data_IF_311557691292
#
_entry.id   IF_311557691292
#
_cell.length_a   1.000
_cell.length_b   1.000
_cell.length_c   1.000
_cell.angle_alpha   90.00
_cell.angle_beta   90.00
_cell.angle_gamma   90.00
#
_symmetry.space_group_name_H-M   'P 1'
#
loop_
_entity.id
_entity.type
_entity.pdbx_description
1 polymer ?
#
# COMPACT_ATOMS: atom_id res chain seq x y z
N UNK A 1 66.68 -6.97 34.95
CA UNK A 1 65.62 -6.31 35.70
C UNK A 1 64.42 -5.37 35.33
N UNK A 2 63.90 -5.89 34.27
CA UNK A 2 62.78 -4.41 33.84
C UNK A 2 61.19 -4.54 34.87
N UNK A 3 61.47 -3.16 34.41
CA UNK A 3 60.25 -2.88 35.54
C UNK A 3 59.04 -2.68 34.33
N UNK A 4 58.14 -3.86 34.71
CA UNK A 4 56.60 -3.38 33.55
C UNK A 4 55.81 -2.15 34.08
N UNK A 5 55.72 -1.73 33.27
CA UNK A 5 54.55 -0.53 33.65
C UNK A 5 52.65 -1.23 33.40
N UNK A 6 52.47 -0.34 34.41
CA UNK A 6 50.86 -0.95 34.75
C UNK A 6 49.80 -0.13 34.74
N UNK A 7 49.12 -0.89 33.21
CA UNK A 7 48.21 -0.02 32.61
C UNK A 7 46.84 -0.44 32.92
N UNK A 8 45.80 0.68 33.80
CA UNK A 8 45.03 0.11 34.25
C UNK A 8 43.83 -0.16 33.21
N UNK A 9 43.08 -1.25 33.25
CA UNK A 9 42.46 -1.51 31.92
C UNK A 9 40.97 -1.65 32.69
N UNK A 10 40.41 -0.33 32.54
CA UNK A 10 38.55 -0.21 32.75
C UNK A 10 37.79 -1.00 32.00
N UNK A 11 37.35 -2.22 32.58
CA UNK A 11 36.59 -2.95 31.85
C UNK A 11 35.16 -2.06 31.34
N UNK A 12 35.30 -1.92 30.07
CA UNK A 12 34.10 -1.35 29.46
C UNK A 12 32.91 -2.37 29.26
N UNK A 13 32.38 -2.83 30.27
CA UNK A 13 30.79 -3.83 30.31
C UNK A 13 30.21 -2.99 29.05
N UNK A 14 30.27 -3.15 28.15
CA UNK A 14 29.29 -3.22 26.08
C UNK A 14 28.46 -4.27 27.07
N UNK A 15 27.08 -4.05 27.60
CA UNK A 15 26.18 -5.18 27.77
C UNK A 15 25.84 -5.19 25.83
N UNK A 16 26.33 -6.13 25.19
CA UNK A 16 26.00 -6.61 23.73
C UNK A 16 24.49 -7.05 23.98
N UNK A 17 23.39 -6.58 24.30
CA UNK A 17 22.08 -7.09 24.17
C UNK A 17 21.78 -7.33 22.66
N UNK A 18 22.45 -8.13 22.40
CA UNK A 18 22.09 -8.95 21.16
C UNK A 18 20.62 -9.23 20.41
N UNK A 19 20.64 -8.41 19.54
CA UNK A 19 19.18 -8.47 18.88
C UNK A 19 18.71 -9.34 18.47
N UNK A 20 17.88 -10.38 19.58
CA UNK A 20 17.01 -11.23 19.30
C UNK A 20 15.39 -11.12 19.42
N UNK A 21 15.13 -10.06 19.57
CA UNK A 21 13.62 -9.68 19.19
C UNK A 21 13.35 -8.88 17.79
N UNK A 22 14.42 -8.78 17.33
CA UNK A 22 14.23 -7.82 15.86
C UNK A 22 13.37 -8.55 14.67
N UNK A 23 13.13 -9.66 14.79
CA UNK A 23 12.51 -10.50 13.45
C UNK A 23 11.24 -11.01 13.84
N UNK A 24 10.51 -10.37 12.94
CA UNK A 24 8.75 -11.20 13.44
C UNK A 24 8.46 -12.54 12.90
N UNK A 25 8.20 -13.11 14.28
CA UNK A 25 7.73 -14.51 13.99
C UNK A 25 7.46 -14.89 12.58
N UNK A 26 7.97 -15.91 12.17
CA UNK A 26 7.21 -16.54 11.26
C UNK A 26 5.46 -17.01 11.48
N UNK A 27 4.60 -16.85 10.33
CA UNK A 27 3.47 -17.33 10.73
C UNK A 27 3.28 -18.60 11.09
N UNK A 28 1.99 -18.40 12.21
CA UNK A 28 2.21 -20.01 12.64
C UNK A 28 1.68 -20.58 11.52
N UNK A 29 1.97 -21.97 11.06
CA UNK A 29 1.56 -23.04 10.12
C UNK A 29 0.09 -23.53 10.04
N UNK A 30 -0.61 -22.09 10.09
CA UNK A 30 -1.90 -22.37 9.52
C UNK A 30 -1.65 -23.12 7.79
N UNK A 31 -2.60 -23.35 7.03
CA UNK A 31 -2.34 -23.73 5.72
C UNK A 31 -2.48 -22.48 5.19
N UNK A 32 -1.47 -21.83 4.78
CA UNK A 32 -1.54 -20.87 4.12
C UNK A 32 -1.84 -20.47 2.75
N UNK A 33 -2.44 -20.03 1.87
CA UNK A 33 -2.85 -20.25 0.58
C UNK A 33 -1.74 -19.95 0.09
N UNK A 34 -1.48 -20.75 -1.34
CA UNK A 34 -0.41 -20.25 -2.32
C UNK A 34 -0.97 -19.70 -3.04
N UNK A 35 -0.45 -18.05 -3.29
CA UNK A 35 -0.99 -17.16 -4.26
C UNK A 35 0.09 -17.03 -5.65
N UNK A 36 -1.20 -16.85 -6.98
CA UNK A 36 -0.60 -15.98 -7.72
C UNK A 36 -0.24 -14.48 -7.62
N UNK A 37 0.80 -13.81 -8.21
CA UNK A 37 1.49 -12.86 -7.94
C UNK A 37 0.43 -11.69 -8.83
N UNK A 38 -0.37 -11.44 -8.51
CA UNK A 38 -1.12 -10.02 -9.35
C UNK A 38 -0.34 -8.73 -9.78
N UNK A 39 -0.72 -8.72 -10.89
CA UNK A 39 0.17 -8.02 -11.94
C UNK A 39 -0.65 -6.46 -11.80
N UNK A 40 -0.09 -4.97 -12.16
CA UNK A 40 -0.48 -3.98 -11.84
C UNK A 40 0.25 -3.11 -12.71
N UNK A 41 -0.56 -2.06 -13.59
CA UNK A 41 -0.32 -1.41 -14.31
C UNK A 41 -0.25 0.09 -13.76
N UNK A 42 0.97 0.43 -13.40
CA UNK A 42 1.38 1.28 -11.99
C UNK A 42 2.40 2.40 -12.63
N UNK A 43 2.90 3.81 -12.01
CA UNK A 43 4.02 3.67 -11.62
C UNK A 43 5.28 3.50 -10.59
N UNK A 44 5.83 2.54 -11.14
CA UNK A 44 6.74 1.76 -10.02
C UNK A 44 6.78 2.41 -8.67
N UNK A 45 7.15 1.34 -7.92
CA UNK A 45 7.93 2.27 -6.39
C UNK A 45 9.18 2.40 -6.60
N UNK A 46 9.10 3.35 -5.73
CA UNK A 46 10.26 4.45 -5.61
C UNK A 46 10.53 5.79 -6.90
N UNK A 47 9.38 5.82 -7.48
CA UNK A 47 8.82 6.83 -7.99
C UNK A 47 8.26 8.10 -7.35
N UNK A 48 8.43 9.12 -7.05
CA UNK A 48 7.43 10.13 -6.69
C UNK A 48 5.98 10.45 -7.57
N UNK A 49 6.48 10.90 -9.01
CA UNK A 49 5.87 11.54 -9.75
C UNK A 49 5.53 11.00 -11.01
N UNK A 50 4.63 11.32 -11.94
CA UNK A 50 4.50 10.66 -13.35
C UNK A 50 5.31 11.67 -14.10
N UNK A 51 6.10 12.44 -14.22
CA UNK A 51 6.99 13.03 -14.56
C UNK A 51 7.77 12.63 -14.24
N UNK A 52 8.78 12.32 -12.93
CA UNK A 52 9.97 12.11 -12.75
C UNK A 52 9.68 10.47 -13.42
N UNK A 53 8.59 9.62 -13.57
CA UNK A 53 8.17 8.54 -13.97
C UNK A 53 9.25 8.55 -15.40
N UNK A 54 8.09 9.21 -16.36
CA UNK A 54 8.37 9.32 -17.71
C UNK A 54 9.64 9.67 -17.91
N UNK A 55 10.54 10.55 -17.05
CA UNK A 55 12.19 10.80 -16.81
C UNK A 55 12.30 10.02 -16.85
N UNK A 56 12.86 9.38 -15.99
CA UNK A 56 13.36 8.28 -15.62
C UNK A 56 13.25 7.15 -16.76
N UNK A 57 12.34 6.91 -17.47
CA UNK A 57 11.66 5.96 -17.92
C UNK A 57 12.68 5.89 -19.63
N UNK A 58 12.56 7.65 -19.80
CA UNK A 58 12.89 8.12 -21.21
C UNK A 58 14.75 7.71 -21.02
N UNK A 59 15.18 8.44 -19.67
CA UNK A 59 16.83 8.64 -19.69
C UNK A 59 16.79 6.63 -19.57
N UNK A 60 16.21 5.63 -19.41
CA UNK A 60 16.66 4.40 -19.11
C UNK A 60 16.26 3.93 -20.76
N UNK A 61 16.10 4.47 -21.65
CA UNK A 61 15.58 4.53 -23.31
C UNK A 61 16.32 5.12 -23.85
N UNK A 62 17.54 6.46 -23.30
CA UNK A 62 18.73 7.14 -23.83
C UNK A 62 17.95 7.99 -24.75
N UNK A 63 16.91 8.34 -24.28
CA UNK A 63 16.10 9.44 -24.57
C UNK A 63 16.59 10.73 -23.65
N UNK A 64 16.60 12.04 -24.18
CA UNK A 64 17.46 13.37 -23.87
C UNK A 64 15.86 14.57 -23.02
N UNK A 65 14.73 13.96 -23.63
CA UNK A 65 13.41 14.65 -23.12
C UNK A 65 12.13 13.54 -23.15
N UNK A 66 11.68 13.91 -22.26
CA UNK A 66 10.43 13.09 -21.95
C UNK A 66 9.21 13.90 -22.64
N UNK A 67 9.02 13.67 -24.27
CA UNK A 67 7.67 14.17 -25.05
C UNK A 67 7.15 12.72 -24.75
N UNK A 68 5.98 13.02 -24.48
CA UNK A 68 4.95 11.88 -24.12
C UNK A 68 3.61 11.91 -22.97
N UNK A 69 2.85 11.32 -23.12
CA UNK A 69 1.65 11.89 -21.89
C UNK A 69 2.24 11.33 -20.55
N UNK A 70 2.15 11.62 -19.36
CA UNK A 70 2.81 11.22 -17.74
C UNK A 70 2.05 9.77 -17.83
N UNK A 71 1.54 9.52 -18.18
CA UNK A 71 0.88 7.88 -18.38
C UNK A 71 2.12 6.89 -18.81
N UNK A 72 3.10 7.84 -19.87
CA UNK A 72 4.61 7.11 -20.00
C UNK A 72 5.11 6.10 -18.95
N UNK A 73 5.18 7.17 -18.13
CA UNK A 73 5.97 6.53 -16.92
C UNK A 73 5.53 5.02 -16.09
N UNK A 74 4.24 4.75 -16.51
CA UNK A 74 3.72 3.33 -16.14
C UNK A 74 4.37 2.29 -16.48
N UNK A 75 4.16 1.02 -15.89
CA UNK A 75 4.87 0.13 -16.19
C UNK A 75 3.87 -1.16 -15.48
N UNK A 76 4.08 -2.02 -16.03
CA UNK A 76 3.46 -3.22 -15.18
C UNK A 76 4.41 -4.29 -14.77
N UNK A 77 3.73 -4.09 -13.74
CA UNK A 77 4.51 -4.33 -11.94
C UNK A 77 3.96 -5.88 -11.23
N UNK A 78 4.71 -6.64 -10.71
CA UNK A 78 4.10 -7.70 -10.50
C UNK A 78 4.31 -7.55 -8.94
N UNK A 79 3.15 -8.09 -8.01
CA UNK A 79 2.72 -8.09 -6.73
C UNK A 79 4.16 -8.59 -6.04
N UNK A 80 4.95 -7.78 -5.08
CA UNK A 80 5.98 -7.79 -4.24
C UNK A 80 6.48 -9.86 -3.94
N UNK A 81 5.45 -10.21 -3.44
CA UNK A 81 5.06 -11.54 -2.46
C UNK A 81 5.68 -11.69 -1.89
N UNK A 82 5.63 -10.89 -0.69
CA UNK A 82 6.52 -10.82 0.48
C UNK A 82 5.90 -11.96 1.24
N UNK A 83 6.05 -13.05 1.36
CA UNK A 83 5.37 -14.02 2.23
C UNK A 83 5.98 -13.82 3.99
N UNK A 84 6.88 -13.03 4.50
CA UNK A 84 7.07 -12.65 6.06
C UNK A 84 5.77 -11.97 5.87
N UNK A 85 5.62 -10.28 4.94
CA UNK A 85 4.88 -9.33 5.58
C UNK A 85 3.62 -9.70 4.85
N UNK A 86 3.46 -10.04 4.08
CA UNK A 86 1.87 -10.68 3.36
C UNK A 86 1.80 -11.76 3.01
N UNK A 87 1.84 -12.92 4.16
CA UNK A 87 1.81 -13.95 4.00
C UNK A 87 1.03 -15.11 3.09
N UNK A 88 -0.41 -14.56 2.74
CA UNK A 88 -1.65 -14.85 2.09
C UNK A 88 -1.47 -13.83 0.51
N UNK A 89 -0.55 -13.33 0.19
CA UNK A 89 -0.83 -11.76 -0.76
C UNK A 89 -1.82 -10.86 -0.34
N UNK A 90 -1.29 -9.75 -1.43
CA UNK A 90 -2.12 -9.06 -0.97
C UNK A 90 -3.88 -8.66 -1.21
N UNK A 91 -4.61 -10.16 -1.95
CA UNK A 91 -5.83 -9.65 -2.21
C UNK A 91 -6.38 -10.66 -1.44
N UNK A 92 -5.94 -11.32 -0.49
CA UNK A 92 -6.66 -12.71 0.13
C UNK A 92 -6.67 -12.52 1.42
N UNK A 93 -7.82 -12.41 1.92
CA UNK A 93 -8.03 -12.55 3.56
C UNK A 93 -8.59 -13.66 4.15
N UNK A 94 -8.92 -13.91 5.04
CA UNK A 94 -9.56 -14.99 5.89
C UNK A 94 -11.05 -14.86 5.91
N UNK A 95 -12.23 -15.69 5.60
CA UNK A 95 -13.51 -15.43 5.25
C UNK A 95 -14.40 -14.97 6.42
N UNK A 96 -13.93 -15.34 8.07
CA UNK A 96 -14.35 -14.83 9.23
C UNK A 96 -13.53 -13.59 9.36
N UNK A 97 -12.61 -12.84 9.03
CA UNK A 97 -12.08 -11.49 9.00
C UNK A 97 -12.63 -10.67 8.27
N UNK A 98 -13.48 -11.11 7.15
CA UNK A 98 -13.96 -10.00 5.83
C UNK A 98 -15.04 -9.29 6.48
N UNK A 99 -14.44 -8.20 6.83
CA UNK A 99 -16.02 -7.16 7.02
C UNK A 99 -17.41 -7.55 5.87
N UNK A 100 -17.15 -7.70 4.61
CA UNK A 100 -17.77 -7.43 3.34
C UNK A 100 -18.33 -8.79 4.10
N UNK A 101 -18.86 -9.69 4.30
CA UNK A 101 -18.92 -11.25 4.61
C UNK A 101 -19.98 -11.35 5.64
N UNK A 102 -21.29 -11.14 5.22
CA UNK A 102 -22.72 -11.15 6.23
C UNK A 102 -22.48 -12.61 6.63
N UNK A 103 -23.06 -13.09 7.75
CA UNK A 103 -23.19 -14.49 8.64
C UNK A 103 -23.95 -15.34 7.83
N UNK A 104 -24.71 -14.73 6.82
CA UNK A 104 -25.33 -15.81 5.92
C UNK A 104 -24.49 -16.04 4.64
N UNK A 105 -23.71 -15.01 4.39
CA UNK A 105 -22.75 -15.19 3.13
C UNK A 105 -21.53 -16.43 3.38
N UNK A 106 -21.01 -16.14 4.57
CA UNK A 106 -20.48 -17.79 5.37
C UNK A 106 -20.97 -18.76 5.14
N UNK A 107 -22.27 -18.89 5.28
CA UNK A 107 -22.87 -20.65 4.94
C UNK A 107 -22.66 -20.70 3.32
N UNK A 108 -22.76 -20.34 2.92
CA UNK A 108 -22.45 -19.90 0.99
C UNK A 108 -21.18 -20.03 0.78
N UNK A 109 -19.98 -19.81 1.27
CA UNK A 109 -18.82 -19.57 1.00
C UNK A 109 -18.34 -21.22 1.82
N UNK A 110 -19.00 -22.35 2.33
CA UNK A 110 -18.60 -23.38 2.64
C UNK A 110 -17.44 -23.18 3.81
N UNK A 111 -16.42 -24.42 4.12
CA UNK A 111 -15.44 -24.50 4.78
C UNK A 111 -14.69 -23.98 4.63
N UNK A 112 -14.67 -23.03 3.23
CA UNK A 112 -13.11 -22.03 2.76
C UNK A 112 -12.73 -20.95 4.31
N UNK A 113 -11.70 -21.44 4.37
CA UNK A 113 -10.95 -20.29 5.40
C UNK A 113 -10.38 -18.60 4.76
N UNK A 114 -10.12 -19.15 3.22
CA UNK A 114 -9.79 -18.55 2.91
C UNK A 114 -10.73 -17.55 1.23
N UNK A 115 -10.74 -16.28 1.42
CA UNK A 115 -11.47 -15.52 0.39
C UNK A 115 -10.18 -14.72 -0.63
N UNK A 116 -9.88 -14.89 -1.50
CA UNK A 116 -9.53 -14.11 -2.66
C UNK A 116 -10.33 -13.79 -3.74
N UNK A 117 -9.93 -12.07 -3.17
CA UNK A 117 -10.62 -11.14 -4.46
C UNK A 117 -9.97 -10.91 -5.08
N UNK A 118 -10.58 -10.53 -6.43
CA UNK A 118 -10.51 -9.77 -8.02
C UNK A 118 -10.32 -8.10 -7.66
N UNK A 119 -10.62 -7.52 -6.55
CA UNK A 119 -10.69 -6.23 -6.62
C UNK A 119 -9.44 -5.49 -5.62
N UNK A 120 -9.32 -4.30 -4.96
CA UNK A 120 -8.53 -3.54 -4.34
C UNK A 120 -8.71 -3.61 -2.70
N UNK A 121 -8.74 -5.26 -2.40
CA UNK A 121 -9.13 -5.28 -1.15
C UNK A 121 -8.53 -6.84 -0.57
N UNK A 122 -7.97 -6.42 0.60
CA UNK A 122 -7.32 -7.79 1.19
C UNK A 122 -6.92 -7.54 2.26
N UNK A 123 -5.51 -8.39 3.15
CA UNK A 123 -5.67 -8.24 4.52
C UNK A 123 -4.90 -7.12 5.06
N UNK A 124 -4.14 -6.43 4.05
CA UNK A 124 -3.41 -5.25 4.89
C UNK A 124 -4.46 -3.96 4.32
N UNK A 125 -4.92 -3.33 3.17
CA UNK A 125 -5.34 -2.74 2.84
C UNK A 125 -7.27 -2.56 2.11
N UNK A 126 -8.06 -1.89 2.19
CA UNK A 126 -9.13 -2.14 1.41
C UNK A 126 -8.89 -0.23 0.89
N UNK A 127 -8.84 -0.55 -0.25
CA UNK A 127 -8.98 1.11 -1.13
C UNK A 127 -10.28 1.23 -2.31
N UNK A 128 -10.55 2.12 -1.90
CA UNK A 128 -11.98 2.64 -2.85
C UNK A 128 -12.01 3.81 -2.83
N UNK A 129 -12.80 4.43 -4.29
CA UNK A 129 -13.25 5.80 -4.25
C UNK A 129 -13.73 6.60 -3.45
N UNK A 130 -14.17 7.75 -2.79
CA UNK A 130 -15.00 8.50 -1.93
C UNK A 130 -15.48 9.59 -2.27
N UNK A 131 -15.63 9.81 -3.39
CA UNK A 131 -16.16 10.98 -3.99
C UNK A 131 -16.93 11.65 -3.18
N UNK A 132 -17.97 10.83 -2.25
CA UNK A 132 -18.72 11.75 -1.52
C UNK A 132 -18.20 12.17 0.14
N UNK A 133 -17.36 11.65 0.26
CA UNK A 133 -16.55 12.34 1.67
C UNK A 133 -17.13 11.89 2.43
N UNK A 134 -17.98 10.51 2.24
CA UNK A 134 -18.32 9.77 3.93
C UNK A 134 -17.19 8.81 4.44
N UNK A 135 -17.92 8.51 5.51
CA UNK A 135 -17.59 7.14 6.51
C UNK A 135 -17.66 5.84 5.79
N UNK A 136 -18.64 5.97 4.87
CA UNK A 136 -19.18 4.87 4.53
C UNK A 136 -18.14 4.04 3.39
N UNK A 137 -17.52 3.33 3.54
CA UNK A 137 -16.58 2.57 2.83
C UNK A 137 -16.55 1.54 2.47
N UNK A 138 -17.19 0.60 2.82
CA UNK A 138 -17.47 -0.98 2.92
C UNK A 138 -18.02 -1.37 1.37
N UNK A 139 -19.15 -0.51 1.10
CA UNK A 139 -19.75 -0.54 -0.58
C UNK A 139 -19.38 0.59 -1.84
N UNK A 140 -18.07 1.11 -0.87
CA UNK A 140 -17.73 2.21 -2.59
C UNK A 140 -17.17 1.69 -3.15
N UNK A 141 -17.40 1.82 -4.75
CA UNK A 141 -16.79 1.75 -5.65
C UNK A 141 -15.31 1.41 -5.43
N UNK A 142 -15.08 0.26 -6.35
CA UNK A 142 -13.47 -0.25 -6.57
C UNK A 142 -13.36 -0.58 -7.67
N UNK A 143 -12.42 -0.55 -8.29
CA UNK A 143 -11.71 -1.81 -9.98
C UNK A 143 -11.53 -3.15 -9.67
N UNK A 144 -12.01 -4.03 -10.60
CA UNK A 144 -12.21 -5.03 -10.70
C UNK A 144 -11.09 -5.48 -11.59
N UNK A 145 -10.13 -6.36 -11.43
CA UNK A 145 -9.29 -6.35 -12.14
C UNK A 145 -9.55 -7.78 -12.84
N UNK A 146 -8.83 -8.56 -13.71
CA UNK A 146 -9.16 -9.68 -15.08
C UNK A 146 -8.59 -10.69 -14.16
N UNK A 147 -9.29 -11.74 -13.90
CA UNK A 147 -8.91 -13.06 -13.58
C UNK A 147 -8.19 -14.09 -14.84
N UNK A 148 -7.04 -14.41 -14.39
CA UNK A 148 -6.26 -15.12 -15.08
C UNK A 148 -5.99 -16.36 -14.22
N UNK A 149 -6.33 -17.36 -14.71
CA UNK A 149 -6.11 -18.92 -14.53
C UNK A 149 -4.90 -19.32 -13.89
N UNK A 150 -4.94 -19.87 -12.52
CA UNK A 150 -3.34 -20.07 -12.50
C UNK A 150 -2.76 -21.26 -13.09
N UNK A 151 -1.49 -20.75 -13.10
CA UNK A 151 -0.42 -21.99 -13.90
C UNK A 151 -0.02 -23.05 -13.01
N UNK A 152 -0.62 -23.44 -11.93
CA UNK A 152 -0.58 -24.34 -11.17
C UNK A 152 -2.10 -24.18 -10.34
N UNK A 153 -2.58 -26.05 -10.44
CA UNK A 153 -3.60 -26.05 -9.74
C UNK A 153 -3.57 -25.64 -8.26
N UNK A 154 -2.62 -25.53 -7.65
CA UNK A 154 -2.25 -25.47 -6.15
C UNK A 154 -2.42 -23.57 -6.00
N UNK A 155 -2.33 -23.14 -6.95
CA UNK A 155 -1.95 -21.49 -6.62
C UNK A 155 -3.59 -20.80 -7.00
N UNK A 156 -3.65 -20.03 -5.86
CA UNK A 156 -4.90 -18.75 -6.63
C UNK A 156 -4.71 -18.64 -7.54
N UNK A 157 -6.29 -18.13 -8.35
CA UNK A 157 -5.68 -17.33 -9.52
C UNK A 157 -5.20 -16.12 -9.52
N UNK A 158 -4.64 -15.47 -10.71
CA UNK A 158 -3.62 -14.19 -10.72
C UNK A 158 -4.72 -13.11 -11.15
N UNK A 159 -4.67 -12.00 -10.76
CA UNK A 159 -5.50 -10.75 -11.43
C UNK A 159 -4.58 -10.10 -11.49
N UNK A 160 -5.03 -9.55 -12.70
CA UNK A 160 -4.38 -7.98 -13.56
C UNK A 160 -5.25 -6.95 -13.41
N UNK A 161 -4.85 -5.79 -12.85
CA UNK A 161 -5.01 -4.76 -13.08
C UNK A 161 -4.36 -3.67 -13.65
N UNK A 162 -4.91 -3.81 -14.87
CA UNK A 162 -4.96 -2.74 -16.32
C UNK A 162 -5.75 -1.13 -16.74
N UNK A 163 -5.65 -0.36 -15.91
CA UNK A 163 -6.57 0.78 -16.50
C UNK A 163 -6.11 1.84 -17.21
N UNK A 164 -6.95 2.00 -18.70
CA UNK A 164 -6.15 3.45 -19.01
C UNK A 164 -5.35 4.28 -17.99
N UNK A 165 -4.54 5.30 -17.92
CA UNK A 165 -4.43 6.49 -17.58
C UNK A 165 -4.14 7.44 -18.59
N UNK A 166 -4.61 8.96 -19.03
CA UNK A 166 -4.41 9.60 -20.10
C UNK A 166 -4.69 11.12 -19.69
N UNK A 167 -4.51 11.58 -17.93
CA UNK A 167 -5.27 12.67 -17.81
C UNK A 167 -4.57 14.06 -18.46
N UNK A 168 -5.71 14.68 -18.95
CA UNK A 168 -5.63 16.02 -19.83
C UNK A 168 -5.99 16.97 -18.51
N UNK A 169 -5.10 18.38 -19.32
CA UNK A 169 -5.35 18.98 -18.06
C UNK A 169 -7.14 20.24 -18.75
N UNK A 170 -7.57 20.59 -18.03
CA UNK A 170 -9.17 21.02 -18.22
C UNK A 170 -9.34 22.29 -17.49
N UNK A 171 -9.62 23.40 -17.86
CA UNK A 171 -9.47 24.24 -17.63
C UNK A 171 -10.76 24.93 -16.39
N UNK A 172 -11.74 24.70 -15.96
CA UNK A 172 -12.73 24.69 -14.70
C UNK A 172 -12.55 23.27 -14.39
N UNK A 173 -12.57 23.48 -12.42
CA UNK A 173 -12.75 22.93 -11.49
C UNK A 173 -14.00 21.46 -12.06
N UNK A 174 -15.15 22.06 -12.76
CA UNK A 174 -16.03 21.01 -12.34
C UNK A 174 -15.36 19.77 -13.78
N UNK A 175 -14.80 20.51 -14.97
CA UNK A 175 -13.89 19.46 -15.99
C UNK A 175 -12.96 18.68 -15.44
N UNK A 176 -12.06 19.50 -14.41
CA UNK A 176 -10.68 18.72 -13.64
C UNK A 176 -11.27 17.54 -12.70
N UNK A 177 -12.67 17.46 -12.30
CA UNK A 177 -13.36 16.41 -11.40
C UNK A 177 -14.14 15.35 -11.94
N UNK A 178 -14.71 15.72 -13.20
CA UNK A 178 -14.96 14.97 -14.37
C UNK A 178 -13.40 14.27 -15.19
N UNK A 179 -12.46 14.95 -15.53
CA UNK A 179 -11.55 14.04 -15.93
C UNK A 179 -10.90 13.17 -14.89
N UNK A 180 -10.59 13.29 -13.07
CA UNK A 180 -10.19 12.92 -12.38
C UNK A 180 -10.96 11.56 -12.00
N UNK A 181 -12.08 11.81 -12.22
CA UNK A 181 -13.31 10.47 -12.04
C UNK A 181 -13.18 9.63 -13.07
N UNK A 182 -12.32 10.17 -14.11
CA UNK A 182 -12.76 9.02 -15.72
C UNK A 182 -11.77 8.22 -15.01
N UNK A 183 -10.55 8.41 -14.44
CA UNK A 183 -9.01 7.96 -14.14
C UNK A 183 -9.26 6.58 -12.81
N UNK A 184 -10.13 6.71 -12.18
CA UNK A 184 -10.57 6.40 -10.93
C UNK A 184 -9.97 5.18 -10.34
N UNK A 185 -9.98 4.23 -11.37
CA UNK A 185 -9.57 2.86 -11.39
C UNK A 185 -8.00 2.93 -11.52
N UNK A 186 -7.39 3.66 -12.27
CA UNK A 186 -6.30 3.45 -12.37
C UNK A 186 -5.70 4.06 -10.73
N UNK A 187 -6.69 5.20 -10.62
CA UNK A 187 -6.11 5.62 -9.07
C UNK A 187 -6.22 4.80 -7.90
N UNK A 188 -7.02 4.57 -7.93
CA UNK A 188 -7.70 3.56 -6.57
C UNK A 188 -6.39 2.16 -6.53
N UNK A 189 -5.99 1.54 -7.79
CA UNK A 189 -5.32 0.59 -8.57
C UNK A 189 -3.52 1.30 -7.62
N UNK A 190 -3.14 2.20 -8.13
CA UNK A 190 -1.90 2.86 -7.51
C UNK A 190 -2.04 2.86 -6.01
N UNK A 191 -3.20 3.31 -5.31
CA UNK A 191 -3.20 3.44 -3.64
C UNK A 191 -2.70 2.71 -3.53
N UNK A 192 -3.81 1.69 -3.82
CA UNK A 192 -3.65 0.13 -3.60
C UNK A 192 -2.57 -0.81 -3.22
N UNK A 193 -2.00 -0.13 -4.59
CA UNK A 193 -0.29 -1.15 -4.88
C UNK A 193 0.95 -0.53 -4.10
N UNK A 194 0.54 0.93 -3.95
CA UNK A 194 1.74 1.64 -3.19
C UNK A 194 1.30 1.21 -1.36
N UNK A 195 0.60 1.32 -1.16
CA UNK A 195 0.14 0.91 0.26
C UNK A 195 0.15 -0.06 0.58
N UNK A 196 0.12 -1.49 -0.01
CA UNK A 196 0.90 -2.65 0.18
C UNK A 196 2.70 -2.39 0.08
N UNK A 197 3.13 -2.14 -1.04
CA UNK A 197 4.52 -1.72 -0.92
C UNK A 197 5.07 -1.43 0.62
N UNK A 198 4.40 0.19 0.50
CA UNK A 198 4.76 0.23 2.10
C UNK A 198 4.73 -0.24 3.36
N UNK A 199 3.32 -0.97 3.61
CA UNK A 199 3.21 -1.87 4.53
C UNK A 199 4.09 -3.22 4.41
N UNK A 200 4.65 -4.00 3.31
CA UNK A 200 5.76 -4.67 3.37
C UNK A 200 6.88 -4.08 3.92
N UNK A 201 7.19 -2.80 3.24
CA UNK A 201 8.68 -2.33 3.57
C UNK A 201 8.51 -2.01 5.00
N UNK A 202 7.62 -1.49 5.77
CA UNK A 202 7.95 -1.23 7.36
C UNK A 202 7.31 -2.46 7.95
N UNK A 203 7.25 -3.77 7.73
CA UNK A 203 7.12 -4.95 8.26
C UNK A 203 8.56 -5.16 8.24
N UNK A 204 9.32 -5.32 7.04
CA UNK A 204 10.48 -5.43 7.37
C UNK A 204 11.77 -4.92 8.04
N UNK A 205 11.02 -3.47 8.67
CA UNK A 205 12.01 -2.54 9.59
C UNK A 205 11.43 -2.79 11.08
N UNK A 206 10.43 -3.71 11.36
CA UNK A 206 9.89 -3.86 12.28
C UNK A 206 8.48 -3.39 13.14
N UNK A 207 7.63 -2.88 12.08
CA UNK A 207 5.96 -2.46 12.17
C UNK A 207 5.82 -4.02 11.76
N UNK A 208 5.48 -5.07 12.99
CA UNK A 208 5.09 -6.11 12.93
C UNK A 208 3.75 -6.03 13.89
N UNK A 209 2.94 -6.70 13.54
CA UNK A 209 1.96 -7.25 14.20
C UNK A 209 2.02 -7.19 15.50
N UNK A 210 2.94 -7.57 16.15
CA UNK A 210 2.93 -7.29 18.02
C UNK A 210 3.25 -5.94 18.08
N UNK A 211 3.91 -4.86 16.94
CA UNK A 211 4.19 -3.43 16.96
C UNK A 211 3.13 -2.87 17.28
N UNK A 212 1.56 -3.20 15.85
CA UNK A 212 0.35 -2.43 16.11
C UNK A 212 0.29 -2.24 14.43
N UNK A 213 1.10 -3.13 13.75
CA UNK A 213 0.69 -2.78 11.88
C UNK A 213 -0.79 -3.03 11.63
N UNK A 214 -0.74 -2.37 10.41
CA UNK A 214 -2.68 -2.61 10.00
C UNK A 214 -2.78 -3.80 9.36
N UNK A 215 -3.52 -4.97 9.82
CA UNK A 215 -3.71 -5.91 9.22
C UNK A 215 -5.40 -6.40 9.87
N UNK A 216 -5.96 -7.15 8.41
CA UNK A 216 -7.29 -7.67 9.16
C UNK A 216 -6.91 -8.63 10.09
N UNK A 217 -5.54 -9.53 9.99
CA UNK A 217 -5.75 -11.06 10.27
C UNK A 217 -3.84 -11.15 10.85
N UNK A 218 -3.81 -11.74 12.17
CA UNK A 218 -2.29 -11.23 12.44
C UNK A 218 -1.63 -12.89 12.69
N UNK A 219 -2.27 -14.11 11.83
CA UNK A 219 -1.89 -14.99 11.41
C UNK A 219 -1.31 -15.30 12.88
N UNK A 220 -2.20 -15.02 14.02
CA UNK A 220 -1.49 -15.69 15.31
C UNK A 220 -0.19 -15.35 15.69
N UNK A 221 0.16 -14.32 15.71
CA UNK A 221 1.82 -14.08 15.67
C UNK A 221 1.52 -12.28 16.86
N UNK A 222 0.46 -12.14 17.43
CA UNK A 222 0.47 -10.88 18.64
C UNK A 222 -0.62 -10.02 17.78
N UNK A 223 -0.36 -8.46 18.09
CA UNK A 223 -1.06 -7.28 18.28
C UNK A 223 -2.97 -7.67 18.27
N UNK A 224 -3.70 -6.64 18.12
CA UNK A 224 -4.93 -6.37 18.16
C UNK A 224 -4.90 -6.82 16.56
N UNK A 225 -6.36 -7.27 16.15
CA UNK A 225 -6.56 -7.73 14.41
C UNK A 225 -8.01 -6.77 14.27
N UNK A 226 -8.40 -6.99 12.89
CA UNK A 226 -8.96 -6.00 11.97
C UNK A 226 -9.11 -4.65 12.17
N UNK A 227 -7.50 -4.34 11.74
CA UNK A 227 -7.35 -2.78 11.53
C UNK A 227 -6.90 -2.64 10.00
N UNK A 228 -6.84 -3.21 9.14
CA UNK A 228 -6.46 -3.22 7.83
C UNK A 228 -6.81 -1.72 7.75
N UNK A 229 -6.17 -1.02 6.81
CA UNK A 229 -6.09 0.41 6.57
C UNK A 229 -7.44 0.58 5.20
N UNK A 230 -8.03 1.92 5.46
CA UNK A 230 -9.18 1.88 5.03
C UNK A 230 -8.51 3.30 3.87
N UNK A 231 -7.95 3.00 2.50
CA UNK A 231 -7.56 3.87 1.56
C UNK A 231 -8.45 4.71 0.59
N UNK A 232 -8.63 6.09 0.98
CA UNK A 232 -9.98 6.63 0.36
C UNK A 232 -9.33 7.44 -0.72
N UNK A 233 -9.45 7.16 -2.39
CA UNK A 233 -9.07 7.50 -3.69
C UNK A 233 -10.20 8.70 -3.61
N UNK A 234 -9.36 9.89 -4.12
CA UNK A 234 -10.32 10.99 -4.58
C UNK A 234 -11.57 11.78 -3.23
N UNK A 235 -11.14 11.67 -2.17
CA UNK A 235 -11.88 11.80 -0.90
C UNK A 235 -12.52 13.16 -1.64
N UNK A 236 -13.87 13.36 -1.24
CA UNK A 236 -14.38 14.53 -1.85
C UNK A 236 -14.73 15.59 -0.40
N UNK A 237 -14.03 15.05 0.87
CA UNK A 237 -14.63 15.54 2.05
C UNK A 237 -13.54 16.75 1.98
N UNK A 238 -12.58 16.78 1.59
CA UNK A 238 -11.65 18.33 1.65
C UNK A 238 -10.98 18.51 -0.18
N UNK A 239 -10.12 19.18 -0.48
CA UNK A 239 -9.31 19.15 -1.61
C UNK A 239 -7.76 19.86 -1.26
N UNK A 240 -6.36 18.97 -2.02
CA UNK A 240 -5.22 19.60 -1.86
C UNK A 240 -4.60 18.98 -0.62
N UNK A 241 -5.23 17.86 0.16
CA UNK A 241 -4.73 17.42 1.62
C UNK A 241 -4.68 15.98 1.13
N UNK A 242 -3.85 15.37 2.02
CA UNK A 242 -3.46 14.09 2.17
C UNK A 242 -3.86 13.69 4.39
N UNK A 243 -4.48 13.13 4.63
CA UNK A 243 -4.98 12.92 6.11
C UNK A 243 -4.60 11.26 6.53
N UNK A 244 -4.09 11.03 7.31
CA UNK A 244 -4.21 9.44 8.04
C UNK A 244 -4.37 9.54 9.36
N UNK A 245 -5.52 9.08 10.02
CA UNK A 245 -5.83 8.34 11.07
C UNK A 245 -5.25 7.27 11.79
N UNK A 246 -4.65 7.51 12.79
CA UNK A 246 -4.15 6.02 13.27
C UNK A 246 -4.72 5.69 15.14
N UNK A 247 -6.16 5.65 14.65
CA UNK A 247 -6.29 4.84 16.13
C UNK A 247 -5.34 4.09 16.87
N UNK A 248 -5.62 3.54 17.94
CA UNK A 248 -5.34 2.81 18.81
C UNK A 248 -5.61 1.30 18.29
N UNK A 249 -4.52 0.46 17.99
CA UNK A 249 -4.17 -1.38 17.70
C UNK A 249 -5.45 -1.98 17.90
N UNK A 250 -6.03 -2.38 16.57
CA UNK A 250 -7.52 -3.43 16.68
C UNK A 250 -8.60 -2.09 15.96
N UNK A 251 -8.23 -1.21 15.72
CA UNK A 251 -9.41 -0.05 14.91
C UNK A 251 -8.58 0.17 13.94
N UNK A 252 -9.33 -0.04 12.81
CA UNK A 252 -9.26 0.83 11.01
C UNK A 252 -8.31 1.71 11.25
N UNK A 253 -7.21 1.73 10.96
CA UNK A 253 -6.13 3.30 10.38
C UNK A 253 -7.68 3.73 8.81
N UNK A 254 -7.83 4.87 9.13
CA UNK A 254 -8.37 6.04 8.07
C UNK A 254 -7.25 6.21 6.81
N UNK A 255 -6.80 6.23 6.23
CA UNK A 255 -6.16 7.41 4.83
C UNK A 255 -7.30 8.03 4.24
N UNK A 256 -7.27 9.27 4.52
CA UNK A 256 -7.91 10.05 3.99
C UNK A 256 -6.88 10.55 2.60
N UNK A 257 -6.70 9.70 1.61
CA UNK A 257 -6.14 10.15 0.73
C UNK A 257 -6.46 11.34 0.15
N UNK A 258 -6.76 12.66 -0.45
CA UNK A 258 -7.10 13.34 -1.24
C UNK A 258 -5.84 13.27 -2.42
N UNK A 259 -6.25 12.55 -3.44
CA UNK A 259 -5.17 12.80 -4.45
C UNK A 259 -4.00 12.50 -3.71
N UNK A 260 -3.36 11.23 -3.78
CA UNK A 260 -2.14 10.94 -3.29
C UNK A 260 -1.49 10.65 -4.53
N UNK A 261 -2.20 11.12 -5.35
CA UNK A 261 -0.93 10.81 -6.31
C UNK A 261 -1.17 12.31 -7.63
N UNK A 262 -0.40 13.56 -7.27
CA UNK A 262 -0.32 14.62 -7.64
C UNK A 262 -1.76 16.09 -7.76
N UNK A 263 -1.49 16.47 -7.06
CA UNK A 263 -1.28 18.17 -6.94
C UNK A 263 -0.28 18.56 -8.00
N UNK A 264 0.11 18.19 -9.60
CA UNK A 264 0.03 18.69 -10.32
C UNK A 264 -0.61 19.75 -10.92
N UNK A 265 0.30 21.31 -10.91
CA UNK A 265 -0.57 21.52 -11.68
C UNK A 265 0.37 21.72 -12.55
N UNK A 266 -0.41 21.72 -14.15
CA UNK A 266 0.05 21.59 -15.11
C UNK A 266 1.33 22.82 -15.93
N UNK A 267 1.31 22.79 -15.33
CA UNK A 267 1.57 24.51 -15.78
C UNK A 267 3.34 24.74 -15.57
N UNK A 268 4.30 23.88 -14.98
CA UNK A 268 5.25 23.74 -14.88
C UNK A 268 6.05 24.93 -14.13
N UNK A 269 5.46 25.77 -13.51
CA UNK A 269 5.85 27.35 -12.80
C UNK A 269 6.20 26.49 -11.67
N UNK A 270 7.63 27.19 -10.97
CA UNK A 270 8.63 26.93 -9.87
C UNK A 270 7.30 27.46 -8.59
N UNK A 271 6.99 26.83 -7.87
CA UNK A 271 5.95 27.48 -6.38
C UNK A 271 6.99 28.53 -5.71
N UNK A 272 5.80 29.92 -6.18
CA UNK A 272 6.63 30.92 -5.18
C UNK A 272 5.61 31.09 -4.01
N UNK A 273 6.59 30.47 -2.83
CA UNK A 273 6.66 30.51 -1.57
C UNK A 273 5.00 30.37 -0.85
N UNK A 274 5.02 29.93 -0.23
CA UNK A 274 4.41 29.88 1.23
C UNK A 274 3.72 28.38 1.98
N UNK A 275 4.20 28.63 3.38
CA UNK A 275 5.32 28.22 4.44
C UNK A 275 5.93 26.90 4.00
N UNK A 276 6.92 26.51 4.60
CA UNK A 276 7.48 25.56 4.28
C UNK A 276 7.19 24.41 5.55
N UNK A 277 6.24 23.43 4.30
CA UNK A 277 5.79 22.01 5.50
C UNK A 277 7.14 20.71 4.50
N UNK A 278 7.75 20.60 5.28
CA UNK A 278 8.58 19.33 4.91
C UNK A 278 7.90 18.15 4.96
N UNK A 279 8.11 17.74 3.46
CA UNK A 279 7.81 16.34 3.06
C UNK A 279 8.52 15.23 4.06
N UNK A 280 8.07 15.31 5.27
CA UNK A 280 8.48 14.36 6.11
C UNK A 280 6.57 14.07 6.53
N UNK A 281 6.10 12.90 6.06
CA UNK A 281 5.11 13.03 6.38
C UNK A 281 5.62 10.72 7.03
N UNK A 282 6.76 10.89 7.96
CA UNK A 282 6.33 10.00 8.74
C UNK A 282 5.03 9.81 9.48
N UNK A 283 4.85 8.31 9.21
CA UNK A 283 3.78 8.23 10.38
C UNK A 283 4.33 8.41 11.57
N UNK A 284 3.91 9.21 12.50
CA UNK A 284 4.28 9.26 13.40
C UNK A 284 3.46 8.11 14.89
N UNK A 285 4.18 7.30 15.12
CA UNK A 285 4.22 6.58 16.73
C UNK A 285 3.71 7.32 17.28
N UNK A 286 3.13 7.12 18.65
CA UNK A 286 3.16 7.75 20.11
C UNK A 286 4.36 7.00 20.77
#
# INVERSE_FOLDING_TARGET
MQRKSSICACQANLLVLVAAEAYAPTPKKLGLPKFSKATYEVFPWGVNDPVEAAQRKAERHGQTEAELPLSYGRETVKELGDTLASPAGWHTLPVSADPSVEESDRAAMGDSFWRTTNTTWGNNIFAHENWDGRNTWMYNRRPEGSIEAPTDITLTPSVKFSYPYAPNPADTEEDLMAEAQSHIDATVTQLFYTSNMAHDLFYRYGFTEAAGNFQQYNFGRGGAEGDAVIANAQDGSRFNNANFMTPPDGQNGYVHAVVLMFRMRLDGSPVQSLPDVPLEYGISLP
#
